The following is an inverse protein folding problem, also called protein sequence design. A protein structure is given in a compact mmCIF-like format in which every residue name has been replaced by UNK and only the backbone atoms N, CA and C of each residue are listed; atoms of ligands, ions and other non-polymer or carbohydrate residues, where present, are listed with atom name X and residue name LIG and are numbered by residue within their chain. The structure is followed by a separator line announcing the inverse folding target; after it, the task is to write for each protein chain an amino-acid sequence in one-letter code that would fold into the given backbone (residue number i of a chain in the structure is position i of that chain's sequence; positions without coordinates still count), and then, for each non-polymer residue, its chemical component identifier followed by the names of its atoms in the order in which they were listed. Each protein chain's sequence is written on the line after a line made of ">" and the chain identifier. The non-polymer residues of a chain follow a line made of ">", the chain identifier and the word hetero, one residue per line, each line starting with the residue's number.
data_IF_975512693489
#
_entry.id   IF_975512693489
#
_cell.length_a   1.000
_cell.length_b   1.000
_cell.length_c   1.000
_cell.angle_alpha   90.00
_cell.angle_beta   90.00
_cell.angle_gamma   90.00
#
_symmetry.space_group_name_H-M   'P 1'
#
loop_
_entity.id
_entity.type
_entity.pdbx_description
1 polymer ?
#
# COMPACT_ATOMS: atom_id res chain seq x y z
N UNK A 1 -12.49 23.43 17.66
CA UNK A 1 -11.82 23.09 18.17
C UNK A 1 -10.86 21.95 17.02
N UNK A 2 -10.22 21.91 15.53
CA UNK A 2 -9.88 20.82 14.83
C UNK A 2 -8.92 20.34 15.66
N UNK A 3 -8.56 19.19 15.85
CA UNK A 3 -7.66 18.28 16.01
C UNK A 3 -6.41 18.30 14.88
N UNK A 4 -5.45 19.25 14.48
CA UNK A 4 -4.69 19.10 13.27
C UNK A 4 -3.67 17.59 13.44
N UNK A 5 -4.75 16.20 12.55
CA UNK A 5 -3.74 15.37 12.39
C UNK A 5 -2.26 15.32 12.23
N UNK A 6 -1.19 14.80 12.53
CA UNK A 6 0.17 15.52 12.66
C UNK A 6 0.28 14.68 11.40
N UNK A 7 0.88 15.63 10.44
CA UNK A 7 1.25 14.89 8.88
C UNK A 7 2.84 14.28 9.08
N UNK A 8 3.11 13.43 9.11
CA UNK A 8 4.67 12.82 8.90
C UNK A 8 5.88 13.12 7.71
N UNK A 9 6.87 13.93 8.07
CA UNK A 9 7.44 14.31 7.43
C UNK A 9 7.98 12.88 6.65
N UNK A 10 7.96 13.07 5.21
CA UNK A 10 8.76 11.88 4.50
C UNK A 10 10.07 12.37 4.09
N UNK A 11 11.15 12.02 5.00
CA UNK A 11 12.35 12.04 4.67
C UNK A 11 13.18 11.29 3.04
N UNK A 12 12.06 11.76 1.93
CA UNK A 12 12.77 11.17 0.53
C UNK A 12 13.33 12.25 0.29
N UNK A 13 14.75 12.05 -0.21
CA UNK A 13 15.31 12.99 -0.58
C UNK A 13 14.80 12.53 -1.88
N UNK A 14 14.17 13.70 -2.71
CA UNK A 14 13.14 13.80 -4.11
C UNK A 14 14.56 13.63 -4.65
N UNK A 15 13.35 12.82 -6.05
CA UNK A 15 15.35 12.09 -7.02
C UNK A 15 15.17 13.85 -8.10
N UNK A 16 14.53 14.71 -7.79
CA UNK A 16 14.46 15.83 -8.39
C UNK A 16 15.99 16.26 -7.75
N UNK A 17 16.22 16.54 -6.72
CA UNK A 17 17.03 16.78 -5.73
C UNK A 17 18.70 16.27 -5.67
N UNK A 18 18.66 15.01 -6.36
CA UNK A 18 19.29 14.01 -6.88
C UNK A 18 20.05 14.91 -7.87
N UNK A 19 19.15 14.77 -8.93
CA UNK A 19 19.51 15.05 -10.41
C UNK A 19 20.31 16.45 -10.63
N UNK A 20 19.52 17.32 -9.48
CA UNK A 20 19.87 18.56 -9.60
C UNK A 20 21.28 18.60 -8.83
N UNK A 21 21.82 17.90 -7.87
CA UNK A 21 22.92 17.74 -7.36
C UNK A 21 24.43 16.99 -8.75
N UNK A 22 23.75 16.15 -9.16
CA UNK A 22 24.63 15.73 -10.24
C UNK A 22 24.82 16.81 -11.71
N UNK A 23 23.53 17.29 -11.58
CA UNK A 23 23.98 18.77 -12.51
C UNK A 23 24.69 19.50 -12.70
N UNK A 24 24.74 19.75 -11.13
CA UNK A 24 25.84 20.75 -10.58
C UNK A 24 26.82 20.35 -10.46
N UNK A 25 27.62 19.19 -10.38
CA UNK A 25 28.88 17.98 -10.13
C UNK A 25 29.43 18.49 -11.62
N UNK A 26 28.40 17.68 -12.59
CA UNK A 26 29.16 17.96 -14.19
C UNK A 26 29.44 19.29 -14.71
N UNK A 27 28.25 20.54 -14.31
CA UNK A 27 28.72 21.86 -14.53
C UNK A 27 30.21 22.13 -14.71
N UNK A 28 30.41 22.02 -12.61
CA UNK A 28 31.28 22.24 -12.13
C UNK A 28 32.66 21.45 -12.49
N UNK A 29 32.31 20.52 -13.63
CA UNK A 29 34.02 19.45 -13.65
C UNK A 29 34.17 18.18 -13.25
N UNK A 30 33.29 18.09 -12.35
CA UNK A 30 33.60 17.40 -10.95
C UNK A 30 33.58 15.88 -11.46
N UNK A 31 33.03 15.54 -12.20
CA UNK A 31 31.94 14.17 -12.94
C UNK A 31 31.65 14.07 -14.28
N UNK A 32 32.50 12.91 -14.66
CA UNK A 32 31.93 13.02 -15.89
C UNK A 32 30.81 12.27 -15.73
N UNK A 33 29.94 12.86 -17.26
CA UNK A 33 28.47 12.13 -17.17
C UNK A 33 28.12 10.61 -16.97
N UNK A 34 27.48 10.54 -16.17
CA UNK A 34 26.59 9.00 -15.90
C UNK A 34 26.20 8.88 -17.28
N UNK A 35 26.18 7.18 -17.30
CA UNK A 35 25.86 6.71 -18.43
C UNK A 35 23.77 6.70 -18.13
N UNK A 36 23.67 6.64 -17.10
CA UNK A 36 22.26 6.93 -16.88
C UNK A 36 21.57 8.16 -17.09
N UNK A 37 22.20 9.40 -17.01
CA UNK A 37 21.56 11.00 -17.07
C UNK A 37 20.77 11.15 -17.69
N UNK A 38 21.47 10.90 -19.04
CA UNK A 38 20.25 10.91 -20.13
C UNK A 38 19.11 9.79 -20.09
N UNK A 39 18.65 8.97 -19.66
CA UNK A 39 17.42 8.01 -19.94
C UNK A 39 16.87 8.81 -18.33
N UNK A 40 17.42 9.07 -16.91
CA UNK A 40 16.80 9.97 -15.94
C UNK A 40 16.28 11.04 -16.15
N UNK A 41 16.66 12.17 -17.27
CA UNK A 41 16.52 13.26 -17.99
C UNK A 41 15.07 12.98 -18.65
N UNK A 42 15.32 12.00 -19.23
CA UNK A 42 13.82 11.42 -19.84
C UNK A 42 12.72 11.10 -19.53
N UNK A 43 12.73 10.29 -18.29
CA UNK A 43 11.85 9.71 -17.83
C UNK A 43 11.87 9.96 -16.29
N UNK A 44 11.54 11.54 -16.07
CA UNK A 44 11.75 11.85 -14.70
C UNK A 44 10.96 10.90 -13.50
N UNK A 45 11.25 10.59 -12.59
CA UNK A 45 10.39 10.12 -11.73
C UNK A 45 9.23 10.64 -11.35
N UNK A 46 7.82 10.48 -11.29
CA UNK A 46 6.72 11.11 -10.26
C UNK A 46 7.39 11.82 -8.97
N UNK A 47 6.47 12.66 -9.10
CA UNK A 47 7.36 13.88 -7.66
C UNK A 47 5.92 13.11 -6.38
N UNK A 48 6.99 12.69 -5.46
CA UNK A 48 6.61 12.30 -4.07
C UNK A 48 6.44 13.49 -3.48
N UNK A 49 4.98 13.55 -2.45
CA UNK A 49 4.58 14.37 -1.59
C UNK A 49 5.65 14.77 -0.33
N UNK A 50 6.24 15.96 -0.31
CA UNK A 50 7.07 16.24 0.67
C UNK A 50 6.54 15.77 1.80
N UNK A 51 5.29 16.20 2.41
CA UNK A 51 3.88 15.97 3.32
C UNK A 51 3.06 15.12 3.16
N UNK A 52 2.69 14.15 3.34
CA UNK A 52 1.11 13.17 3.23
C UNK A 52 0.79 13.11 5.00
N UNK A 53 -1.00 13.40 4.59
CA UNK A 53 -1.50 12.55 5.74
C UNK A 53 -1.05 11.54 5.95
N UNK A 54 -1.42 10.71 7.53
CA UNK A 54 -1.45 9.67 7.63
C UNK A 54 -1.70 8.96 6.89
N UNK A 55 -1.70 7.43 6.64
CA UNK A 55 -2.42 6.78 5.37
C UNK A 55 -3.51 6.12 6.55
N UNK A 56 -4.56 6.35 5.71
CA UNK A 56 -5.95 5.95 6.68
C UNK A 56 -5.53 4.31 6.17
N UNK A 57 -6.91 3.62 7.49
CA UNK A 57 -7.04 2.27 7.36
C UNK A 57 -8.14 2.11 6.32
N UNK A 58 -7.42 0.74 5.44
CA UNK A 58 -8.34 0.39 4.79
C UNK A 58 -9.12 -0.54 5.50
N UNK A 59 -10.65 -0.40 5.40
CA UNK A 59 -11.59 -1.07 6.49
C UNK A 59 -12.57 -1.71 4.98
N UNK A 60 -13.31 -2.80 5.17
CA UNK A 60 -14.03 -3.49 3.92
C UNK A 60 -15.43 -3.22 4.91
N UNK A 61 -16.41 -3.28 4.56
CA UNK A 61 -17.86 -3.49 4.74
C UNK A 61 -18.19 -4.68 5.30
N UNK A 62 -17.44 -5.64 5.14
CA UNK A 62 -17.21 -7.42 5.86
C UNK A 62 -16.33 -7.25 5.89
N UNK A 63 -15.49 -6.74 6.81
CA UNK A 63 -15.41 -6.92 8.35
C UNK A 63 -15.95 -6.65 9.33
N UNK A 64 -16.72 -6.50 9.25
CA UNK A 64 -17.85 -6.35 10.24
C UNK A 64 -18.56 -7.63 10.67
N UNK A 65 -19.03 -8.33 9.64
CA UNK A 65 -19.25 -9.48 9.63
C UNK A 65 -18.47 -10.89 9.96
N UNK A 66 -17.13 -10.52 9.63
CA UNK A 66 -16.19 -12.03 9.86
C UNK A 66 -15.73 -11.58 11.41
N UNK A 67 -15.91 -9.95 12.45
CA UNK A 67 -15.51 -9.98 13.45
C UNK A 67 -16.80 -10.62 14.05
N UNK A 68 -18.40 -10.53 13.89
CA UNK A 68 -18.99 -10.99 14.24
C UNK A 68 -18.89 -13.05 14.18
N UNK A 69 -18.51 -13.44 12.81
CA UNK A 69 -17.86 -15.07 12.73
C UNK A 69 -16.82 -14.97 13.89
N UNK A 70 -16.06 -14.67 14.27
CA UNK A 70 -14.50 -15.34 15.01
C UNK A 70 -14.95 -14.74 16.36
N UNK A 71 -16.02 -13.99 16.83
CA UNK A 71 -16.31 -13.87 18.13
C UNK A 71 -17.36 -15.49 18.23
N UNK A 72 -18.13 -15.29 17.27
CA UNK A 72 -19.27 -16.80 17.64
C UNK A 72 -18.54 -18.01 17.03
N UNK A 73 -17.56 -18.40 16.43
CA UNK A 73 -16.95 -19.41 16.08
C UNK A 73 -15.32 -19.50 16.55
N UNK A 74 -15.08 -19.33 17.88
CA UNK A 74 -13.70 -18.97 18.54
C UNK A 74 -12.93 -20.78 17.94
N UNK A 75 -13.34 -21.54 17.54
CA UNK A 75 -12.47 -22.73 16.28
C UNK A 75 -12.04 -21.88 15.48
N UNK A 76 -12.37 -20.52 14.59
CA UNK A 76 -12.24 -20.37 13.55
C UNK A 76 -10.33 -20.21 13.59
N UNK A 77 -9.79 -20.18 14.82
CA UNK A 77 -8.27 -19.50 14.40
C UNK A 77 -7.06 -21.02 14.42
N UNK A 78 -8.26 -21.97 14.22
CA UNK A 78 -7.27 -23.61 13.97
C UNK A 78 -7.40 -23.56 12.79
N UNK A 79 -8.66 -22.99 11.82
CA UNK A 79 -8.31 -22.69 10.29
C UNK A 79 -7.19 -22.39 9.36
N UNK A 80 -6.73 -23.23 8.84
CA UNK A 80 -5.38 -23.06 8.10
C UNK A 80 -6.20 -21.81 7.08
N UNK A 81 -5.19 -20.22 7.27
CA UNK A 81 -5.86 -19.56 6.04
C UNK A 81 -5.24 -19.91 4.66
N UNK A 82 -5.77 -20.13 3.63
CA UNK A 82 -5.32 -20.21 2.53
C UNK A 82 -5.17 -18.84 1.71
N UNK A 83 -3.72 -18.74 1.28
CA UNK A 83 -3.87 -17.45 0.19
C UNK A 83 -4.89 -17.63 -0.80
N UNK A 84 -5.49 -16.33 -0.97
CA UNK A 84 -7.10 -16.31 -2.05
C UNK A 84 -6.46 -16.36 -3.43
N UNK A 85 -5.43 -16.98 -4.06
CA UNK A 85 -4.96 -17.35 -5.53
C UNK A 85 -5.27 -18.78 -5.13
N UNK A 86 -4.57 -19.53 -4.16
CA UNK A 86 -4.90 -21.35 -3.94
C UNK A 86 -6.61 -21.21 -3.84
N UNK A 87 -7.11 -20.68 -2.92
CA UNK A 87 -8.66 -20.64 -3.22
C UNK A 87 -9.31 -20.94 -3.92
N UNK A 88 -8.60 -19.83 -4.95
CA UNK A 88 -9.66 -19.45 -6.09
C UNK A 88 -9.28 -20.95 -7.10
N UNK A 89 -8.01 -21.48 -7.02
CA UNK A 89 -7.43 -22.41 -8.06
C UNK A 89 -7.91 -24.00 -7.75
N UNK A 90 -8.10 -24.29 -6.38
CA UNK A 90 -8.77 -24.99 -5.91
C UNK A 90 -10.25 -25.10 -5.17
N UNK A 91 -10.46 -24.26 -5.71
CA UNK A 91 -12.30 -24.02 -5.28
C UNK A 91 -12.85 -24.17 -3.98
N UNK A 92 -11.74 -24.19 -2.75
CA UNK A 92 -11.86 -24.13 -1.42
C UNK A 92 -11.77 -22.72 -1.01
N UNK A 93 -12.86 -22.32 -0.29
CA UNK A 93 -13.27 -21.49 -0.06
C UNK A 93 -13.40 -21.38 1.82
N UNK A 94 -12.27 -20.90 2.51
CA UNK A 94 -12.70 -20.46 4.11
C UNK A 94 -14.01 -20.44 4.37
N UNK A 95 -14.27 -20.97 5.84
CA UNK A 95 -15.77 -21.35 6.75
C UNK A 95 -16.47 -19.70 7.01
N UNK A 96 -15.28 -18.54 7.03
CA UNK A 96 -15.73 -17.22 7.18
C UNK A 96 -15.86 -16.57 6.03
N UNK A 97 -15.24 -17.11 4.92
CA UNK A 97 -15.45 -16.33 3.71
C UNK A 97 -17.23 -16.53 3.20
N UNK A 98 -17.30 -18.06 3.29
CA UNK A 98 -18.59 -18.29 3.08
C UNK A 98 -19.68 -18.11 3.77
N UNK A 99 -19.50 -17.86 5.21
CA UNK A 99 -20.24 -16.66 5.86
C UNK A 99 -20.94 -15.68 5.83
N UNK A 100 -19.60 -14.55 5.46
CA UNK A 100 -19.79 -13.54 4.94
C UNK A 100 -21.03 -13.37 3.17
N UNK A 101 -20.27 -13.99 2.59
CA UNK A 101 -20.89 -14.39 0.90
C UNK A 101 -22.38 -14.57 1.23
N UNK A 102 -22.70 -15.83 2.32
CA UNK A 102 -23.76 -16.22 2.30
C UNK A 102 -24.96 -14.66 2.94
N UNK A 103 -24.38 -14.23 3.72
CA UNK A 103 -24.90 -12.93 4.25
C UNK A 103 -25.04 -11.89 3.76
N UNK A 104 -24.21 -11.96 2.80
CA UNK A 104 -24.28 -10.53 1.78
C UNK A 104 -25.60 -11.01 0.88
N UNK A 105 -25.66 -12.00 0.47
CA UNK A 105 -26.54 -12.72 -0.39
C UNK A 105 -28.18 -12.28 0.30
N UNK A 106 -28.23 -12.66 1.59
CA UNK A 106 -29.52 -12.24 2.91
C UNK A 106 -29.70 -10.91 2.73
N UNK A 107 -28.75 -9.86 2.73
CA UNK A 107 -29.08 -8.61 2.56
C UNK A 107 -29.54 -7.60 1.40
N UNK A 108 -29.00 -8.11 0.42
CA UNK A 108 -29.47 -7.70 -0.73
C UNK A 108 -30.74 -8.00 -1.15
#
# INVERSE_FOLDING_TARGET
>A
MGKYKAGRRIAVQSARVMMARVENLMKGGAIAKPAWYDAAKMHPPVPLPTWAPAPKEIVFPEDRLMKIYQRRNPDWSFEVLKQHSDAQRQGEKTRGYKFVTLWQQYID
#
